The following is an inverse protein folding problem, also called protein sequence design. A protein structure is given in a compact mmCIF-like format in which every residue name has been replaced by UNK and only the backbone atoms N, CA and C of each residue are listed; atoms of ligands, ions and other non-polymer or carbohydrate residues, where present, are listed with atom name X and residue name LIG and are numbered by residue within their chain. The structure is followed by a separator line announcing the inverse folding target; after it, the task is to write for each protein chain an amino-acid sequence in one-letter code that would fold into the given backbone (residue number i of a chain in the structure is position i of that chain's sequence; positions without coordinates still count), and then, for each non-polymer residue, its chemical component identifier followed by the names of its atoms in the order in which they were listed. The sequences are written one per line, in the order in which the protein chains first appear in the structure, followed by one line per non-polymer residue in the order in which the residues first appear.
data_IF_877507218419
#
_entry.id   IF_877507218419
#
_cell.length_a   1.000
_cell.length_b   1.000
_cell.length_c   1.000
_cell.angle_alpha   90.00
_cell.angle_beta   90.00
_cell.angle_gamma   90.00
#
_symmetry.space_group_name_H-M   'P 1'
#
loop_
_entity.id
_entity.type
_entity.pdbx_description
1 polymer ?
#
# COMPACT_ATOMS: atom_id res chain seq x y z
N UNK A 1 42.48 -49.52 33.82
CA UNK A 1 40.94 -48.34 33.63
C UNK A 1 40.86 -48.59 31.84
N UNK A 2 40.01 -49.01 31.76
CA UNK A 2 40.06 -48.91 29.76
C UNK A 2 38.83 -48.08 29.38
N UNK A 3 38.92 -46.49 28.89
CA UNK A 3 38.33 -45.69 28.24
C UNK A 3 37.68 -46.29 27.03
N UNK A 4 35.93 -46.61 27.03
CA UNK A 4 35.67 -46.57 26.32
C UNK A 4 35.65 -45.68 25.08
N UNK A 5 36.25 -45.90 23.73
CA UNK A 5 36.40 -44.56 22.62
C UNK A 5 34.81 -44.96 21.98
N UNK A 6 34.09 -43.90 22.46
CA UNK A 6 32.60 -43.85 21.84
C UNK A 6 33.28 -43.66 20.23
N UNK A 7 32.33 -44.81 19.94
CA UNK A 7 32.86 -44.87 17.91
C UNK A 7 32.01 -43.79 17.54
N UNK A 8 32.67 -43.03 16.75
CA UNK A 8 31.64 -41.61 16.44
C UNK A 8 31.24 -42.13 14.86
N UNK A 9 29.79 -42.34 14.93
CA UNK A 9 29.36 -42.97 13.70
C UNK A 9 29.26 -41.38 12.92
N UNK A 10 29.80 -41.51 11.62
CA UNK A 10 29.94 -40.40 10.90
C UNK A 10 28.51 -40.81 9.92
N UNK A 11 28.21 -39.74 9.69
CA UNK A 11 26.65 -39.71 8.32
C UNK A 11 27.30 -40.23 7.10
N UNK A 12 26.14 -41.15 6.42
CA UNK A 12 26.78 -41.69 5.21
C UNK A 12 26.08 -40.68 4.28
N UNK A 13 27.24 -40.75 2.95
CA UNK A 13 27.00 -40.21 1.84
C UNK A 13 25.51 -40.34 1.23
N UNK A 14 25.49 -41.88 1.11
CA UNK A 14 24.10 -42.59 0.92
C UNK A 14 22.61 -41.83 1.79
N UNK A 15 23.26 -41.72 2.98
CA UNK A 15 21.79 -41.03 4.46
C UNK A 15 22.07 -39.61 3.45
N UNK A 16 22.79 -38.42 3.22
CA UNK A 16 22.89 -37.52 2.78
C UNK A 16 22.00 -37.14 1.96
N UNK A 17 22.10 -38.32 0.48
CA UNK A 17 21.60 -38.05 -0.52
C UNK A 17 20.47 -38.80 -1.06
N UNK A 18 19.69 -39.24 -0.04
CA UNK A 18 18.53 -39.42 0.32
C UNK A 18 17.36 -38.75 1.20
N UNK A 19 18.31 -37.92 1.84
CA UNK A 19 17.65 -37.00 2.64
C UNK A 19 17.31 -35.48 1.92
N UNK A 20 18.28 -35.44 0.74
CA UNK A 20 18.47 -34.08 -0.48
C UNK A 20 17.10 -34.43 -1.30
N UNK A 21 17.08 -36.00 -1.62
CA UNK A 21 16.34 -36.33 -2.93
C UNK A 21 14.80 -36.13 -2.17
N UNK A 22 14.44 -36.44 -0.73
CA UNK A 22 12.86 -35.89 -0.44
C UNK A 22 12.43 -34.65 -0.11
N UNK A 23 13.30 -33.90 0.21
CA UNK A 23 13.35 -32.60 0.28
C UNK A 23 13.44 -31.98 -0.99
N UNK A 24 14.17 -32.29 -1.78
CA UNK A 24 14.10 -31.41 -3.28
C UNK A 24 12.58 -31.75 -4.06
N UNK A 25 12.09 -33.17 -3.97
CA UNK A 25 10.49 -33.28 -3.70
C UNK A 25 9.73 -32.76 -3.69
N UNK A 26 9.76 -32.32 -2.12
CA UNK A 26 8.66 -31.52 -1.09
C UNK A 26 9.07 -29.89 -1.39
N UNK A 27 9.61 -29.38 -2.04
CA UNK A 27 10.44 -28.11 -2.19
C UNK A 27 9.24 -28.01 -3.26
N UNK A 28 9.68 -29.09 -4.57
CA UNK A 28 9.11 -28.94 -5.75
C UNK A 28 7.98 -28.68 -5.78
N UNK A 29 7.20 -28.74 -4.74
CA UNK A 29 5.25 -29.04 -4.47
C UNK A 29 5.28 -27.75 -3.46
N UNK A 30 5.92 -27.08 -2.51
CA UNK A 30 5.69 -26.24 -1.57
C UNK A 30 6.11 -24.85 -1.94
N UNK A 31 7.02 -25.09 -2.87
CA UNK A 31 7.37 -23.32 -3.34
C UNK A 31 6.13 -22.72 -4.36
N UNK A 32 5.92 -23.34 -4.93
CA UNK A 32 4.93 -22.60 -5.87
C UNK A 32 3.31 -21.90 -5.22
N UNK A 33 2.97 -23.21 -4.29
CA UNK A 33 2.03 -23.17 -3.57
C UNK A 33 2.49 -21.57 -2.43
N UNK A 34 3.50 -21.72 -1.61
CA UNK A 34 3.69 -20.77 -1.14
C UNK A 34 4.33 -19.60 -1.98
N UNK A 35 4.62 -19.05 -2.61
CA UNK A 35 4.68 -17.89 -3.53
C UNK A 35 2.85 -17.56 -3.91
N UNK A 36 1.96 -18.77 -4.14
CA UNK A 36 0.79 -18.21 -4.62
C UNK A 36 -0.24 -17.86 -3.14
N UNK A 37 0.37 -18.06 -1.96
CA UNK A 37 -0.27 -17.73 -1.06
C UNK A 37 0.49 -16.35 -0.36
N UNK A 38 1.36 -16.30 -0.27
CA UNK A 38 1.97 -15.11 -0.53
C UNK A 38 1.70 -14.03 -0.99
N UNK A 39 1.65 -13.94 -2.41
CA UNK A 39 0.47 -12.69 -3.75
C UNK A 39 -0.83 -12.71 -2.73
N UNK A 40 -1.40 -13.79 -2.33
CA UNK A 40 -2.52 -13.29 -2.14
C UNK A 40 -3.09 -12.83 -0.69
N UNK A 41 -2.11 -13.34 -0.25
CA UNK A 41 -1.45 -12.31 1.31
C UNK A 41 -1.82 -10.75 0.93
N UNK A 42 -0.38 -10.71 -0.32
CA UNK A 42 -0.08 -9.12 -0.36
C UNK A 42 -1.49 -8.49 -1.13
N UNK A 43 -2.14 -9.19 -1.87
CA UNK A 43 -3.43 -8.58 -2.16
C UNK A 43 -4.56 -8.42 -1.67
N UNK A 44 -4.65 -9.51 -0.27
CA UNK A 44 -5.47 -8.64 0.72
C UNK A 44 -5.36 -7.33 1.54
N UNK A 45 -3.76 -7.75 2.01
CA UNK A 45 -3.55 -6.26 2.21
C UNK A 45 -3.74 -5.04 1.97
N UNK A 46 -3.40 -4.65 0.37
CA UNK A 46 -3.01 -3.32 -0.44
C UNK A 46 -4.56 -3.47 -0.58
N UNK A 47 -5.70 -4.38 -0.48
CA UNK A 47 -7.21 -4.15 -0.74
C UNK A 47 -7.84 -3.14 0.55
N UNK A 48 -7.10 -3.91 1.56
CA UNK A 48 -8.20 -3.21 3.48
C UNK A 48 -7.23 -2.21 3.55
N UNK A 49 -6.23 -2.12 2.96
CA UNK A 49 -5.47 -0.65 3.17
C UNK A 49 -6.43 0.68 1.94
N UNK A 50 -6.40 0.29 1.11
CA UNK A 50 -7.42 1.62 0.16
C UNK A 50 -8.77 1.39 0.62
N UNK A 51 -9.41 0.11 0.90
CA UNK A 51 -11.17 -0.22 1.85
C UNK A 51 -11.42 0.61 3.25
N UNK A 52 -10.08 0.36 3.89
CA UNK A 52 -9.81 1.52 5.13
C UNK A 52 -9.97 2.86 5.19
N UNK A 53 -8.98 3.02 4.13
CA UNK A 53 -8.70 4.67 3.67
C UNK A 53 -10.15 5.61 2.97
N UNK A 54 -10.90 4.87 2.02
CA UNK A 54 -11.80 5.26 1.89
C UNK A 54 -12.74 6.26 2.66
N UNK A 55 -13.06 6.26 3.74
CA UNK A 55 -13.80 6.76 4.90
C UNK A 55 -12.97 8.20 4.77
N UNK A 56 -11.78 8.09 5.40
CA UNK A 56 -10.69 9.56 5.96
C UNK A 56 -10.44 10.17 4.58
N UNK A 57 -10.23 9.30 3.48
CA UNK A 57 -10.04 10.20 2.18
C UNK A 57 -11.51 11.08 1.68
N UNK A 58 -12.94 10.26 2.00
CA UNK A 58 -13.89 11.46 1.84
C UNK A 58 -13.92 12.40 3.08
N UNK A 59 -13.52 12.33 4.81
CA UNK A 59 -13.60 13.62 5.03
C UNK A 59 -12.65 14.29 5.07
N UNK A 60 -11.31 14.32 4.55
CA UNK A 60 -10.34 15.07 3.57
C UNK A 60 -10.91 15.73 2.31
N UNK A 61 -12.02 15.33 1.40
CA UNK A 61 -13.04 16.15 0.89
C UNK A 61 -13.97 16.86 1.17
N UNK A 62 -14.31 16.57 2.40
CA UNK A 62 -15.10 17.18 2.55
C UNK A 62 -14.77 19.16 3.57
N UNK A 63 -13.34 18.52 4.19
CA UNK A 63 -12.64 19.85 4.81
C UNK A 63 -12.35 20.24 3.73
N UNK A 64 -11.73 20.35 2.34
CA UNK A 64 -11.09 20.74 1.28
C UNK A 64 -12.44 21.98 0.55
N UNK A 65 -13.56 21.14 0.83
CA UNK A 65 -15.06 22.13 0.58
C UNK A 65 -15.01 22.70 1.15
N UNK A 66 -14.99 23.34 2.19
CA UNK A 66 -14.94 24.73 3.38
C UNK A 66 -13.91 25.34 2.92
N UNK A 67 -12.85 25.44 2.15
CA UNK A 67 -11.71 26.36 1.86
C UNK A 67 -12.39 27.38 1.44
N UNK A 68 -11.73 28.40 1.61
CA UNK A 68 -12.69 29.94 0.65
C UNK A 68 -13.79 30.02 1.91
N UNK A 69 -14.59 29.35 2.19
CA UNK A 69 -15.72 29.27 3.41
C UNK A 69 -15.29 30.13 4.86
N UNK A 70 -16.34 30.62 5.47
CA UNK A 70 -15.80 31.43 6.69
C UNK A 70 -15.21 30.07 8.01
N UNK A 71 -15.26 29.17 7.71
CA UNK A 71 -14.78 27.80 8.12
C UNK A 71 -13.35 27.52 7.29
N UNK A 72 -12.94 28.16 6.46
CA UNK A 72 -11.35 27.79 5.99
C UNK A 72 -10.47 27.85 6.70
N UNK A 73 -10.34 28.01 7.96
CA UNK A 73 -9.29 28.48 8.95
C UNK A 73 -9.49 27.11 9.73
N UNK A 74 -10.37 26.56 9.56
CA UNK A 74 -10.69 25.45 10.70
C UNK A 74 -9.27 24.05 10.40
N UNK A 75 -8.77 23.50 11.55
CA UNK A 75 -7.83 21.95 11.21
C UNK A 75 -9.13 20.98 11.88
N UNK A 76 -9.62 20.07 10.76
CA UNK A 76 -10.45 19.13 10.46
C UNK A 76 -9.88 17.22 10.76
N UNK A 77 -8.57 17.66 9.97
CA UNK A 77 -8.19 16.53 9.44
C UNK A 77 -6.91 16.30 9.76
N UNK A 78 -6.39 15.06 10.00
CA UNK A 78 -4.95 14.72 10.58
C UNK A 78 -4.34 14.50 9.11
N UNK A 79 -3.59 16.22 9.00
CA UNK A 79 -2.47 16.24 7.36
C UNK A 79 -1.06 14.99 7.50
N UNK A 80 -1.24 15.14 8.66
CA UNK A 80 0.65 14.55 8.81
C UNK A 80 0.80 12.88 9.34
N UNK A 81 -0.57 12.50 9.66
CA UNK A 81 -0.74 11.43 10.03
C UNK A 81 -0.09 10.87 11.33
N UNK A 82 -0.23 11.36 11.92
CA UNK A 82 0.56 11.21 13.22
C UNK A 82 -0.75 10.54 14.20
N UNK A 83 -2.18 10.61 14.11
CA UNK A 83 -3.07 10.50 15.03
C UNK A 83 -4.01 11.18 15.50
N UNK A 84 -3.66 12.65 15.56
CA UNK A 84 -4.31 13.72 16.44
C UNK A 84 -4.70 14.66 15.12
N UNK A 85 -5.15 15.28 15.53
CA UNK A 85 -6.18 16.53 14.55
C UNK A 85 -5.46 17.73 15.66
N UNK A 86 -4.67 18.66 15.31
CA UNK A 86 -3.43 19.55 16.25
C UNK A 86 -3.26 20.56 15.20
N UNK A 87 -2.77 21.45 15.65
CA UNK A 87 -2.29 22.61 15.35
C UNK A 87 -0.94 22.49 14.03
N UNK A 88 -0.11 21.10 14.21
CA UNK A 88 0.72 20.64 13.69
C UNK A 88 -0.06 20.39 12.10
N UNK A 89 -1.42 20.07 12.00
CA UNK A 89 -1.97 19.88 10.90
C UNK A 89 -2.47 21.55 9.69
N UNK A 90 -2.50 21.35 8.65
CA UNK A 90 -3.14 22.39 7.83
C UNK A 90 -4.84 22.37 7.73
N UNK A 91 -4.81 23.50 7.86
CA UNK A 91 -5.96 24.23 7.95
C UNK A 91 -7.26 23.80 6.36
N UNK A 92 -8.01 23.99 6.45
CA UNK A 92 -8.89 23.79 5.25
C UNK A 92 -8.66 24.46 3.75
N UNK A 93 -8.03 25.86 4.29
CA UNK A 93 -7.24 26.64 3.10
C UNK A 93 -5.98 25.94 2.28
N UNK A 94 -4.92 25.82 3.84
CA UNK A 94 -3.95 25.32 3.21
C UNK A 94 -4.07 24.00 2.57
N UNK A 95 -5.07 23.34 2.98
CA UNK A 95 -4.67 21.75 2.27
C UNK A 95 -5.63 21.98 1.27
N UNK A 96 -6.21 22.83 1.22
CA UNK A 96 -6.52 23.32 -0.19
C UNK A 96 -5.38 23.96 -1.43
N UNK A 97 -4.67 24.37 -1.00
CA UNK A 97 -3.85 25.51 -1.53
C UNK A 97 -2.23 24.63 -1.68
N UNK A 98 -1.95 24.00 -0.90
CA UNK A 98 -0.25 22.93 -0.80
C UNK A 98 -0.67 21.85 -1.08
N UNK A 99 -0.95 22.01 -2.95
CA UNK A 99 -0.44 21.24 -3.86
C UNK A 99 -1.63 19.95 -3.33
N UNK A 100 -3.02 20.46 -3.28
CA UNK A 100 -4.02 19.74 -3.33
C UNK A 100 -4.02 18.50 -2.44
N UNK A 101 -5.48 17.85 -1.88
CA UNK A 101 -5.62 16.78 -1.53
C UNK A 101 -4.72 15.51 -1.39
N UNK A 102 -4.44 15.09 -2.66
CA UNK A 102 -3.47 13.95 -3.19
C UNK A 102 -2.20 14.14 -2.95
N UNK A 103 -1.52 15.19 -3.39
CA UNK A 103 -0.11 15.57 -2.68
C UNK A 103 0.20 15.38 -1.61
N UNK A 104 -0.54 16.10 -0.21
CA UNK A 104 -0.58 15.71 0.97
C UNK A 104 -0.98 14.82 1.44
N UNK A 105 -2.14 13.93 1.45
CA UNK A 105 -2.19 12.59 1.45
C UNK A 105 -1.04 11.14 1.03
N UNK A 106 -0.29 11.87 -0.03
CA UNK A 106 1.09 10.78 -0.27
C UNK A 106 2.26 11.20 0.28
N UNK A 107 2.11 12.38 1.00
CA UNK A 107 2.98 12.84 1.69
C UNK A 107 2.84 12.35 3.38
N UNK A 108 1.97 12.52 4.00
CA UNK A 108 1.62 11.93 5.12
C UNK A 108 1.80 10.45 4.99
N UNK A 109 1.75 9.33 4.26
CA UNK A 109 1.92 8.28 4.08
C UNK A 109 2.94 7.64 3.40
N UNK A 110 4.00 8.82 3.25
CA UNK A 110 5.19 8.51 2.47
C UNK A 110 6.12 6.73 3.02
N UNK A 111 5.98 6.90 3.63
CA UNK A 111 6.86 5.29 4.85
C UNK A 111 5.40 4.48 4.52
N UNK A 112 4.92 4.48 4.05
CA UNK A 112 3.64 2.87 3.57
C UNK A 112 4.34 2.76 1.86
N UNK A 113 5.17 1.50 2.29
CA UNK A 113 5.39 0.61 0.98
C UNK A 113 4.45 -0.38 0.05
N UNK A 114 5.24 -0.44 -1.28
CA UNK A 114 4.45 -1.59 -1.51
C UNK A 114 5.00 -3.16 -1.19
N UNK A 115 3.57 -3.61 -1.09
CA UNK A 115 3.94 -4.73 -0.95
C UNK A 115 5.03 -6.02 -1.61
N UNK A 116 5.15 -5.56 -3.01
CA UNK A 116 6.09 -6.40 -3.66
C UNK A 116 7.13 -5.29 -4.35
N UNK A 117 7.77 -4.20 -3.91
CA UNK A 117 8.39 -3.74 -4.09
C UNK A 117 8.68 -2.72 -2.73
N UNK A 118 9.66 -2.68 -2.03
CA UNK A 118 9.73 -1.84 -0.61
C UNK A 118 10.33 -0.41 -1.59
N UNK A 119 10.87 -0.42 -2.76
CA UNK A 119 11.60 0.51 -2.99
C UNK A 119 10.65 1.74 -3.19
N UNK A 120 9.43 1.33 -3.60
CA UNK A 120 8.61 2.31 -4.32
C UNK A 120 7.36 2.88 -3.19
N UNK A 121 6.97 3.70 -2.94
CA UNK A 121 6.01 4.09 -1.92
C UNK A 121 4.55 3.24 -2.25
N UNK A 122 3.36 3.15 -1.76
CA UNK A 122 2.55 2.60 -1.62
C UNK A 122 1.07 3.36 -2.19
N UNK A 123 1.28 4.49 -2.27
CA UNK A 123 0.28 5.24 -2.71
C UNK A 123 1.12 6.16 -3.98
N UNK A 124 0.57 6.12 -4.78
CA UNK A 124 0.73 6.90 -6.04
C UNK A 124 -0.22 8.41 -6.75
N UNK A 125 0.32 9.05 -7.47
CA UNK A 125 -0.73 10.08 -7.61
C UNK A 125 -0.69 9.47 -9.40
N UNK A 126 -2.37 9.29 -9.83
CA UNK A 126 -2.74 9.01 -11.19
C UNK A 126 -3.11 10.20 -11.88
N UNK A 127 -3.17 11.97 -11.29
CA UNK A 127 -3.60 12.79 -11.96
C UNK A 127 -4.81 13.15 -12.18
N UNK A 128 -5.38 13.98 -12.66
CA UNK A 128 -6.61 14.38 -13.00
C UNK A 128 -7.26 13.44 -14.08
N UNK A 129 -8.61 12.82 -14.19
CA UNK A 129 -8.94 11.79 -14.18
C UNK A 129 -10.49 12.33 -14.07
N UNK A 130 -11.39 11.66 -15.48
CA UNK A 130 -12.83 12.09 -16.00
C UNK A 130 -13.83 10.54 -15.35
N UNK A 131 -13.00 9.50 -15.04
CA UNK A 131 -13.88 8.86 -15.04
C UNK A 131 -12.96 7.46 -13.86
N UNK A 132 -13.58 6.58 -13.34
CA UNK A 132 -13.08 5.21 -12.98
C UNK A 132 -12.09 3.99 -13.74
N UNK A 133 -12.42 4.10 -14.65
CA UNK A 133 -11.94 3.89 -16.51
C UNK A 133 -10.33 3.90 -16.38
N UNK A 134 -10.91 5.81 -16.74
CA UNK A 134 -9.27 6.47 -17.39
C UNK A 134 -8.08 6.31 -16.31
N UNK A 135 -8.73 6.24 -14.28
CA UNK A 135 -7.80 6.16 -13.37
C UNK A 135 -7.01 4.68 -13.52
N UNK A 136 -7.89 3.42 -13.81
CA UNK A 136 -7.55 2.54 -14.08
C UNK A 136 -6.55 2.48 -15.61
N UNK A 137 -6.62 3.10 -16.26
CA UNK A 137 -5.61 2.86 -17.12
C UNK A 137 -4.43 3.48 -17.14
N UNK A 138 -4.36 4.55 -16.08
CA UNK A 138 -2.81 5.11 -15.46
C UNK A 138 -2.38 4.47 -14.29
N UNK A 139 -3.37 3.41 -13.57
CA UNK A 139 -2.41 3.06 -12.25
C UNK A 139 -1.56 2.80 -12.52
N UNK A 140 -0.91 1.99 -10.88
CA UNK A 140 0.37 1.54 -11.28
C UNK A 140 0.05 0.17 -10.85
N UNK A 141 1.18 -0.55 -11.01
CA UNK A 141 0.93 -2.00 -10.85
C UNK A 141 1.38 -1.98 -9.42
N UNK A 142 1.31 -3.04 -8.64
CA UNK A 142 1.15 -3.19 -7.15
C UNK A 142 1.23 -2.12 -6.28
N UNK A 143 0.18 -1.11 -6.79
CA UNK A 143 0.06 -0.09 -6.14
C UNK A 143 -0.94 0.28 -5.61
N UNK A 144 -1.92 1.45 -4.69
CA UNK A 144 -2.71 2.25 -4.80
C UNK A 144 -2.19 3.55 -5.70
N UNK A 145 -3.27 3.84 -6.70
CA UNK A 145 -3.30 5.22 -7.34
C UNK A 145 -4.72 5.77 -6.97
N UNK A 146 -4.43 7.40 -6.49
CA UNK A 146 -5.56 7.89 -6.27
C UNK A 146 -5.76 8.75 -7.99
N UNK A 147 -6.90 8.81 -8.40
CA UNK A 147 -7.01 9.83 -9.32
C UNK A 147 -8.34 10.82 -9.03
N UNK A 148 -8.36 12.16 -9.48
CA UNK A 148 -9.28 12.97 -9.09
C UNK A 148 -10.02 14.04 -10.07
N UNK A 149 -10.85 14.17 -10.39
CA UNK A 149 -11.80 14.85 -11.36
C UNK A 149 -10.60 16.21 -11.59
N UNK A 150 -10.65 16.88 -12.72
CA UNK A 150 -10.08 18.05 -12.79
C UNK A 150 -11.05 19.09 -12.60
N UNK A 151 -10.66 20.17 -11.93
CA UNK A 151 -11.01 21.72 -11.57
C UNK A 151 -12.29 22.25 -12.72
N UNK A 152 -13.16 22.61 -11.87
CA UNK A 152 -13.19 24.18 -12.38
C UNK A 152 -13.45 24.95 -11.00
N UNK A 153 -13.15 24.73 -9.75
CA UNK A 153 -12.81 25.60 -8.74
C UNK A 153 -12.80 25.12 -7.32
N UNK A 154 -11.15 24.88 -7.20
CA UNK A 154 -10.98 24.29 -5.97
C UNK A 154 -11.09 23.20 -5.17
N UNK A 155 -11.92 22.75 -5.85
CA UNK A 155 -13.09 21.14 -4.89
C UNK A 155 -12.91 20.21 -6.09
N UNK A 156 -11.83 18.92 -5.63
CA UNK A 156 -12.18 17.66 -6.00
C UNK A 156 -13.86 17.29 -5.86
N UNK A 157 -14.80 17.28 -6.93
CA UNK A 157 -15.81 16.72 -7.24
C UNK A 157 -15.85 15.21 -6.91
N UNK A 158 -14.70 14.82 -7.37
CA UNK A 158 -15.17 12.81 -7.30
C UNK A 158 -13.08 12.83 -6.93
N UNK A 159 -12.72 11.59 -6.49
CA UNK A 159 -11.62 10.88 -5.81
C UNK A 159 -12.08 9.38 -6.17
N UNK A 160 -11.08 9.16 -6.95
CA UNK A 160 -11.38 7.23 -7.38
C UNK A 160 -9.68 6.66 -6.90
N UNK A 161 -10.51 5.30 -6.50
CA UNK A 161 -9.12 4.51 -5.91
C UNK A 161 -8.95 3.42 -6.48
N UNK A 162 -8.10 3.31 -7.25
CA UNK A 162 -7.97 2.31 -7.69
C UNK A 162 -6.84 1.32 -7.33
N UNK A 163 -6.53 -0.25 -7.09
CA UNK A 163 -5.67 -0.44 -6.97
C UNK A 163 -5.46 -1.71 -7.62
N UNK A 164 -3.88 -2.05 -8.45
CA UNK A 164 -3.61 -3.07 -8.70
C UNK A 164 -2.61 -3.60 -8.39
N UNK A 165 -3.41 -5.41 -8.14
CA UNK A 165 -1.88 -6.17 -8.32
C UNK A 165 -0.37 -5.90 -9.00
N UNK A 166 0.81 -6.99 -8.72
CA UNK A 166 1.82 -6.79 -9.56
C UNK A 166 1.99 -6.92 -10.78
N UNK A 167 0.98 -7.83 -11.51
CA UNK A 167 0.95 -8.08 -12.73
C UNK A 167 0.06 -7.17 -13.44
N UNK A 168 -0.53 -6.05 -12.78
CA UNK A 168 -1.93 -4.96 -13.28
C UNK A 168 -3.61 -5.46 -13.54
N UNK A 169 -3.58 -6.38 -12.32
CA UNK A 169 -5.14 -7.10 -12.28
C UNK A 169 -5.11 -6.14 -11.29
N UNK A 170 -6.55 -5.11 -11.29
CA UNK A 170 -7.48 -4.25 -10.98
C UNK A 170 -7.79 -5.42 -9.78
N UNK A 171 -8.07 -4.99 -8.48
CA UNK A 171 -8.55 -5.73 -7.08
C UNK A 171 -9.61 -5.17 -6.10
#
# INVERSE_FOLDING_TARGET
MFEAIKKQKGITLIELILVIAIVGILAAIAIPGYIGMQDRARRGVITRIASASEPELKAWMHSIKKANTPQGGLIEVDTNNDGKIDDDDLTNNDLAGKGGLVSQWLYARSGEKSPWNPAVPLWNDGGPQLSISDCESVAQNGRITLCYTPDDDQTIQALFIVVKDKGGGVL
#
